data_IF_288006362285
#
_entry.id   IF_288006362285
#
_cell.length_a   1.000
_cell.length_b   1.000
_cell.length_c   1.000
_cell.angle_alpha   90.00
_cell.angle_beta   90.00
_cell.angle_gamma   90.00
#
_symmetry.space_group_name_H-M   'P 1'
#
loop_
_entity.id
_entity.type
_entity.pdbx_description
1 polymer ?
#
# COMPACT_ATOMS: atom_id res chain seq x y z
N UNK A 1 60.44 -19.54 -0.08
CA UNK A 1 59.84 -19.39 -1.79
C UNK A 1 58.01 -18.65 -1.35
N UNK A 2 58.72 -17.80 -1.23
CA UNK A 2 57.30 -16.44 -1.33
C UNK A 2 56.48 -16.34 -2.41
N UNK A 3 54.79 -17.09 -2.65
CA UNK A 3 53.80 -16.92 -3.29
C UNK A 3 52.93 -15.47 -2.96
N UNK A 4 53.29 -14.40 -2.75
CA UNK A 4 52.87 -13.08 -2.67
C UNK A 4 51.13 -13.48 -3.70
N UNK A 5 50.31 -13.96 -3.25
CA UNK A 5 49.10 -13.76 -4.39
C UNK A 5 48.67 -11.97 -4.13
N UNK A 6 49.55 -11.30 -5.31
CA UNK A 6 48.81 -9.86 -5.21
C UNK A 6 47.17 -10.09 -5.63
N UNK A 7 46.29 -9.81 -5.07
CA UNK A 7 44.64 -9.95 -5.32
C UNK A 7 44.63 -8.30 -5.78
N UNK A 8 44.96 -8.16 -7.20
CA UNK A 8 44.30 -6.61 -7.46
C UNK A 8 43.10 -6.36 -7.65
N UNK A 9 42.52 -5.91 -6.65
CA UNK A 9 41.08 -5.13 -6.91
C UNK A 9 41.01 -4.61 -7.93
N UNK A 10 40.68 -4.64 -9.13
CA UNK A 10 40.51 -3.74 -9.90
C UNK A 10 39.37 -3.42 -10.05
N UNK A 11 38.75 -1.80 -9.65
CA UNK A 11 38.47 -0.76 -10.41
C UNK A 11 36.71 -0.90 -10.00
N UNK A 12 36.12 -0.35 -9.39
CA UNK A 12 35.18 0.10 -9.15
C UNK A 12 33.68 -0.34 -10.03
N UNK A 13 33.31 -0.97 -9.47
CA UNK A 13 32.05 -1.54 -9.84
C UNK A 13 30.95 -0.61 -9.41
N UNK A 14 30.67 0.61 -10.52
CA UNK A 14 29.54 1.67 -10.44
C UNK A 14 27.95 1.10 -9.90
N UNK A 15 28.08 0.80 -8.60
CA UNK A 15 26.55 0.71 -7.90
C UNK A 15 25.28 1.35 -9.35
N UNK A 16 25.04 0.22 -9.74
CA UNK A 16 23.63 0.50 -10.45
C UNK A 16 22.29 0.11 -9.54
N UNK A 17 22.00 1.00 -8.71
CA UNK A 17 20.31 0.25 -7.83
C UNK A 17 19.50 -0.25 -9.23
N UNK A 18 18.65 -0.67 -8.09
CA UNK A 18 17.71 -1.60 -9.48
C UNK A 18 16.57 -0.20 -9.44
N UNK A 19 16.15 -0.70 -10.62
CA UNK A 19 14.52 0.02 -11.83
C UNK A 19 13.80 0.01 -10.81
N UNK A 20 13.68 -0.76 -9.77
CA UNK A 20 12.43 -0.98 -8.72
C UNK A 20 12.93 -0.92 -7.33
N UNK A 21 11.96 0.67 -6.87
CA UNK A 21 12.86 0.87 -5.57
C UNK A 21 11.65 -0.05 -4.78
N UNK A 22 12.59 -0.80 -4.08
CA UNK A 22 11.58 -1.14 -3.03
C UNK A 22 10.90 -0.87 -1.65
N UNK A 23 11.27 0.01 -1.60
CA UNK A 23 10.81 0.82 -0.35
C UNK A 23 9.63 0.82 0.17
N UNK A 24 8.71 1.50 -0.61
CA UNK A 24 7.05 1.39 -0.58
C UNK A 24 6.69 0.22 -0.32
N UNK A 25 7.43 -0.61 -0.80
CA UNK A 25 6.67 -2.61 -0.92
C UNK A 25 6.96 -2.81 0.60
N UNK A 26 8.46 -2.36 1.22
CA UNK A 26 8.77 -2.92 2.29
C UNK A 26 7.70 -2.43 3.04
N UNK A 27 7.81 -1.03 3.29
CA UNK A 27 6.74 -0.32 4.63
C UNK A 27 5.23 -0.87 4.34
N UNK A 28 4.84 -1.34 3.25
CA UNK A 28 3.49 -1.53 3.23
C UNK A 28 3.33 -3.21 4.23
N UNK A 29 4.54 -3.89 3.59
CA UNK A 29 4.80 -5.40 4.94
C UNK A 29 4.54 -5.27 6.15
N UNK A 30 5.22 -4.17 6.55
CA UNK A 30 5.36 -3.55 7.80
C UNK A 30 4.26 -3.02 7.94
N UNK A 31 3.52 -2.56 7.21
CA UNK A 31 2.02 -2.28 8.26
C UNK A 31 1.30 -2.43 9.31
N UNK A 32 1.13 -2.05 10.09
CA UNK A 32 0.03 -2.87 11.39
C UNK A 32 -1.23 -3.66 10.58
N UNK A 33 -1.59 -4.95 11.03
CA UNK A 33 -2.93 -5.53 10.51
C UNK A 33 -4.03 -5.21 11.05
N UNK A 34 -5.05 -4.90 10.64
CA UNK A 34 -6.38 -4.94 11.35
C UNK A 34 -7.05 -5.82 12.33
N UNK A 35 -6.93 -5.36 13.33
CA UNK A 35 -7.46 -6.01 14.60
C UNK A 35 -8.80 -5.86 15.04
N UNK A 36 -10.04 -6.86 14.77
CA UNK A 36 -10.75 -6.26 14.98
C UNK A 36 -11.29 -6.49 17.08
N UNK A 37 -11.96 -5.51 17.54
CA UNK A 37 -12.43 -5.30 18.56
C UNK A 37 -13.83 -5.99 18.45
N UNK A 38 -14.59 -7.46 18.84
CA UNK A 38 -15.69 -7.91 18.84
C UNK A 38 -16.22 -7.45 20.29
N UNK A 39 -17.41 -6.72 19.69
CA UNK A 39 -18.65 -6.42 20.96
C UNK A 39 -19.04 -8.37 21.18
N UNK A 40 -19.06 -8.11 22.31
CA UNK A 40 -19.43 -9.00 23.53
C UNK A 40 -20.98 -8.95 23.91
N UNK A 41 -21.77 -7.75 23.75
CA UNK A 41 -22.87 -7.64 23.94
C UNK A 41 -23.94 -7.99 22.64
N UNK A 42 -25.40 -8.72 22.92
CA UNK A 42 -26.17 -8.72 21.89
C UNK A 42 -26.27 -6.82 21.01
N UNK A 43 -26.25 -6.39 20.30
CA UNK A 43 -26.29 -5.14 20.55
C UNK A 43 -27.85 -5.12 19.05
N UNK A 44 -29.05 -4.62 19.61
CA UNK A 44 -30.19 -4.57 18.80
C UNK A 44 -30.13 -3.87 17.94
N UNK A 45 -31.14 -3.89 16.89
CA UNK A 45 -31.29 -3.55 15.50
C UNK A 45 -29.27 -3.75 14.90
N UNK A 46 -28.85 -3.96 15.09
CA UNK A 46 -26.94 -4.32 13.97
C UNK A 46 -27.84 -4.48 12.89
N UNK A 47 -27.01 -3.33 11.97
CA UNK A 47 -27.01 -3.44 10.60
C UNK A 47 -26.88 -5.20 9.95
N UNK A 48 -27.32 -5.40 8.67
CA UNK A 48 -26.85 -7.26 8.77
C UNK A 48 -25.71 -6.93 7.70
N UNK A 49 -24.96 -6.22 7.32
CA UNK A 49 -23.64 -5.49 6.63
C UNK A 49 -22.53 -5.85 7.63
N UNK A 50 -23.03 -5.43 8.83
CA UNK A 50 -21.91 -5.60 9.91
C UNK A 50 -21.61 -6.78 11.07
N UNK A 51 -20.57 -6.96 11.02
CA UNK A 51 -20.41 -8.01 12.07
C UNK A 51 -20.14 -8.27 13.12
N UNK A 52 -19.48 -8.78 14.27
CA UNK A 52 -18.67 -8.35 15.70
C UNK A 52 -18.28 -7.14 16.01
N UNK A 53 -17.89 -6.65 15.11
CA UNK A 53 -16.72 -5.54 14.92
C UNK A 53 -17.90 -4.40 15.18
N UNK A 54 -19.27 -4.31 15.25
CA UNK A 54 -20.69 -3.49 15.75
C UNK A 54 -20.70 -2.98 17.25
N UNK A 55 -20.37 -2.16 17.21
CA UNK A 55 -20.68 -1.90 19.41
C UNK A 55 -22.14 -1.29 19.06
N UNK A 56 -23.25 -0.28 18.27
CA UNK A 56 -24.17 0.38 18.83
C UNK A 56 -23.38 1.61 18.26
N UNK A 57 -24.58 2.32 19.59
CA UNK A 57 -24.46 3.38 20.04
C UNK A 57 -23.40 4.12 20.82
N UNK A 58 -22.30 3.71 21.08
CA UNK A 58 -20.70 4.48 21.88
C UNK A 58 -20.50 5.57 21.17
N UNK A 59 -19.91 6.02 23.01
CA UNK A 59 -19.20 7.21 22.42
C UNK A 59 -18.00 7.10 22.29
N UNK A 60 -16.94 8.44 22.16
CA UNK A 60 -16.16 8.18 21.67
C UNK A 60 -14.71 7.79 22.45
N UNK A 61 -15.35 8.06 23.70
CA UNK A 61 -14.78 8.07 24.69
C UNK A 61 -14.71 6.44 24.85
N UNK A 62 -15.61 5.52 25.35
CA UNK A 62 -15.54 4.55 25.12
C UNK A 62 -15.00 3.49 24.03
N UNK A 63 -14.90 4.12 23.02
CA UNK A 63 -14.53 3.87 22.11
C UNK A 63 -12.54 3.75 21.73
N UNK A 64 -12.24 4.60 22.36
CA UNK A 64 -11.13 4.93 22.49
C UNK A 64 -10.58 3.73 23.26
N UNK A 65 -11.14 3.82 24.80
CA UNK A 65 -11.07 2.71 25.92
C UNK A 65 -10.76 1.61 24.74
N UNK A 66 -11.83 1.02 24.28
CA UNK A 66 -11.83 0.10 23.97
C UNK A 66 -10.94 -0.61 22.43
N UNK A 67 -10.27 0.56 22.03
CA UNK A 67 -9.05 0.73 20.76
C UNK A 67 -7.99 0.70 21.43
N UNK A 68 -7.58 1.08 23.01
CA UNK A 68 -6.45 1.20 23.33
C UNK A 68 -5.37 -0.09 23.90
N UNK A 69 -6.07 -1.09 23.18
CA UNK A 69 -5.09 -2.55 23.76
C UNK A 69 -4.50 -2.79 22.29
N UNK A 70 -4.39 -2.07 21.46
CA UNK A 70 -3.19 -2.70 20.34
C UNK A 70 -3.23 -1.75 19.27
N UNK A 71 -2.14 -1.57 18.45
CA UNK A 71 -2.48 -0.40 17.24
C UNK A 71 -2.98 -1.49 16.26
N UNK A 72 -3.70 -0.98 15.42
CA UNK A 72 -4.48 -1.55 14.43
C UNK A 72 -5.63 -1.99 15.11
N UNK A 73 -5.99 -1.78 16.05
CA UNK A 73 -7.62 -1.94 16.57
C UNK A 73 -8.34 -1.28 15.67
N UNK A 74 -9.57 -1.54 15.72
CA UNK A 74 -10.78 -1.36 15.13
C UNK A 74 -11.78 -1.83 15.29
N UNK A 75 -12.98 -0.95 15.00
CA UNK A 75 -14.47 -1.22 15.47
C UNK A 75 -15.58 -0.11 15.16
N UNK A 76 -16.85 -0.63 14.66
CA UNK A 76 -18.01 -0.02 14.37
C UNK A 76 -18.35 0.86 15.35
N UNK A 77 -19.59 1.97 15.11
CA UNK A 77 -20.02 2.77 16.04
C UNK A 77 -21.48 2.73 15.40
N UNK A 78 -22.34 3.35 15.79
CA UNK A 78 -23.35 4.32 15.59
C UNK A 78 -23.29 5.77 15.81
N UNK A 79 -23.51 6.88 15.39
CA UNK A 79 -23.35 8.39 15.83
C UNK A 79 -24.43 8.34 16.64
N UNK A 80 -24.27 8.91 17.58
CA UNK A 80 -25.39 9.55 18.58
C UNK A 80 -26.17 10.59 18.20
N UNK A 81 -24.93 11.58 17.36
CA UNK A 81 -25.70 12.77 17.01
C UNK A 81 -26.32 12.90 15.59
N UNK A 82 -26.45 11.75 14.94
CA UNK A 82 -27.40 11.01 13.41
C UNK A 82 -27.55 9.77 13.63
N UNK A 83 -28.25 9.49 14.05
CA UNK A 83 -29.16 7.95 14.10
C UNK A 83 -28.94 7.63 12.06
N UNK A 84 -28.63 6.32 11.98
CA UNK A 84 -28.45 5.70 10.71
C UNK A 84 -27.07 5.76 10.04
N UNK A 85 -26.28 7.02 10.98
CA UNK A 85 -24.89 7.18 10.34
C UNK A 85 -23.73 6.03 11.28
N UNK A 86 -22.99 5.66 10.65
CA UNK A 86 -21.53 4.86 11.09
C UNK A 86 -20.74 5.06 11.06
N UNK A 87 -19.88 5.06 12.29
CA UNK A 87 -18.63 5.58 12.22
C UNK A 87 -17.53 3.71 11.95
N UNK A 88 -16.21 3.89 11.35
CA UNK A 88 -15.35 3.60 11.85
C UNK A 88 -14.37 4.31 12.72
N UNK A 89 -14.14 3.39 14.09
CA UNK A 89 -12.86 4.16 14.81
C UNK A 89 -11.72 3.26 15.08
N UNK A 90 -10.39 3.62 14.54
CA UNK A 90 -9.81 3.24 14.14
C UNK A 90 -7.75 3.51 14.86
N UNK A 91 -7.71 2.87 15.69
CA UNK A 91 -6.26 3.15 16.19
C UNK A 91 -5.22 2.70 15.04
N UNK A 92 -4.42 4.39 15.60
CA UNK A 92 -3.27 4.23 14.85
C UNK A 92 -2.27 5.36 14.91
N UNK A 93 -0.96 4.91 15.07
CA UNK A 93 -0.31 5.72 15.87
C UNK A 93 -0.45 6.73 17.38
N UNK A 94 -0.96 5.56 18.05
CA UNK A 94 -1.36 6.05 19.25
C UNK A 94 -2.30 7.00 19.14
N UNK A 95 -3.24 7.29 18.46
CA UNK A 95 -4.43 7.74 18.23
C UNK A 95 -6.02 7.37 17.94
N UNK A 96 -6.80 7.26 18.33
CA UNK A 96 -7.80 6.75 17.45
C UNK A 96 -8.28 7.89 16.42
N UNK A 97 -8.25 7.37 15.35
CA UNK A 97 -9.15 7.96 13.87
C UNK A 97 -10.66 7.63 13.66
N UNK A 98 -11.50 8.07 13.65
CA UNK A 98 -12.78 8.49 13.25
C UNK A 98 -13.05 8.55 11.96
N UNK A 99 -13.86 7.73 11.20
CA UNK A 99 -13.85 7.35 9.68
C UNK A 99 -15.49 7.95 9.50
N UNK A 100 -16.73 8.35 8.55
CA UNK A 100 -17.32 7.74 8.28
C UNK A 100 -17.96 6.80 7.66
N UNK A 101 -18.41 5.77 7.98
CA UNK A 101 -18.64 4.72 7.13
C UNK A 101 -20.13 4.73 6.16
N UNK A 102 -19.83 4.52 5.00
CA UNK A 102 -21.10 4.27 3.85
C UNK A 102 -21.03 3.02 3.42
N UNK A 103 -22.31 2.49 2.84
CA UNK A 103 -22.38 1.45 2.01
C UNK A 103 -23.55 1.69 1.37
N UNK A 104 -23.19 0.94 0.56
CA UNK A 104 -24.14 1.07 -1.16
C UNK A 104 -24.45 -0.34 -1.73
N UNK A 105 -23.55 -1.19 -0.69
CA UNK A 105 -23.46 -2.77 -1.64
C UNK A 105 -22.26 -3.19 -1.49
N UNK A 106 -21.08 -2.44 -1.22
CA UNK A 106 -19.84 -1.99 -0.88
C UNK A 106 -20.06 -1.23 0.13
N UNK A 107 -18.67 -1.23 1.24
CA UNK A 107 -18.24 -0.47 2.20
C UNK A 107 -16.90 0.50 1.61
N UNK A 108 -17.18 1.73 2.23
CA UNK A 108 -16.45 2.86 1.70
C UNK A 108 -16.24 4.17 2.92
N UNK A 109 -15.16 4.21 3.06
CA UNK A 109 -15.13 5.83 3.60
C UNK A 109 -14.40 6.70 2.37
N UNK A 110 -14.39 6.47 1.46
CA UNK A 110 -13.53 7.53 0.43
C UNK A 110 -14.16 6.76 -0.97
N UNK A 111 -13.27 7.14 -1.88
CA UNK A 111 -13.83 6.53 -3.91
C UNK A 111 -13.23 5.17 -3.16
N UNK A 112 -12.67 4.38 -2.79
CA UNK A 112 -12.24 3.19 -2.58
C UNK A 112 -13.46 2.15 -2.16
N UNK A 113 -13.74 1.22 -2.69
CA UNK A 113 -14.89 0.41 -2.11
C UNK A 113 -14.58 -1.06 -2.22
N UNK A 114 -15.00 -1.74 -0.69
CA UNK A 114 -14.73 -2.97 -0.37
C UNK A 114 -15.62 -4.09 0.00
N UNK A 115 -15.41 -5.08 -0.69
CA UNK A 115 -16.68 -6.51 -0.26
C UNK A 115 -16.62 -6.42 1.25
N UNK A 116 -15.62 -5.95 2.04
CA UNK A 116 -15.04 -6.47 3.58
C UNK A 116 -14.73 -5.01 4.10
N UNK A 117 -15.24 -4.79 5.61
CA UNK A 117 -14.75 -3.99 6.49
C UNK A 117 -13.28 -4.07 7.02
N UNK A 118 -12.78 -5.71 6.57
CA UNK A 118 -11.38 -6.16 6.74
C UNK A 118 -10.21 -5.66 6.13
N UNK A 119 -10.56 -5.23 4.20
CA UNK A 119 -10.16 -5.27 3.43
C UNK A 119 -10.04 -3.87 3.10
N UNK A 120 -11.21 -2.92 3.44
CA UNK A 120 -11.28 -1.49 3.91
C UNK A 120 -10.09 -1.06 5.02
N UNK A 121 -10.04 -1.85 6.33
CA UNK A 121 -9.71 -1.18 7.04
C UNK A 121 -7.76 -1.99 6.92
N UNK A 122 -7.82 -2.82 6.04
CA UNK A 122 -6.07 -3.34 5.48
C UNK A 122 -5.67 -2.22 4.69
N UNK A 123 -6.77 -2.28 3.91
CA UNK A 123 -5.81 -0.73 2.79
C UNK A 123 -5.74 0.77 3.81
N UNK A 124 -6.76 0.67 4.42
CA UNK A 124 -6.53 1.81 5.22
C UNK A 124 -5.80 2.28 6.48
N UNK A 125 -5.26 1.18 6.82
CA UNK A 125 -3.71 1.10 7.62
C UNK A 125 -2.46 1.27 6.66
N UNK A 126 -2.40 0.47 5.88
CA UNK A 126 -1.12 0.46 4.98
C UNK A 126 -1.20 2.18 4.59
N UNK A 127 -1.88 2.49 3.90
CA UNK A 127 -2.37 3.73 3.45
C UNK A 127 -1.82 5.12 4.50
N UNK A 128 -2.27 4.61 5.79
CA UNK A 128 -2.50 5.72 7.06
C UNK A 128 -0.18 5.41 7.27
N UNK A 129 0.02 4.46 7.37
CA UNK A 129 1.54 3.87 7.61
C UNK A 129 2.78 3.96 6.34
N UNK A 130 2.22 4.03 5.41
CA UNK A 130 3.20 4.92 4.33
C UNK A 130 3.15 6.03 3.98
N UNK A 131 1.55 7.01 4.36
CA UNK A 131 1.54 8.61 4.50
C UNK A 131 2.49 8.78 5.06
N UNK A 132 2.55 7.98 6.69
CA UNK A 132 3.17 8.90 7.91
C UNK A 132 4.58 8.38 8.00
N UNK A 133 4.90 7.58 7.11
CA UNK A 133 6.80 7.03 6.78
C UNK A 133 7.02 7.86 5.80
N UNK A 134 6.74 8.05 4.60
CA UNK A 134 7.24 7.92 3.27
C UNK A 134 6.80 9.71 2.73
N UNK A 135 5.60 10.37 3.36
CA UNK A 135 5.04 11.33 2.51
C UNK A 135 6.37 12.22 1.79
N UNK A 136 7.74 12.36 2.00
CA UNK A 136 8.46 13.67 1.91
C UNK A 136 8.95 12.48 0.42
N UNK A 137 9.19 10.95 0.70
CA UNK A 137 9.47 10.14 -0.06
C UNK A 137 8.66 10.13 -1.29
N UNK A 138 7.52 9.84 -1.20
CA UNK A 138 6.77 9.95 -2.28
C UNK A 138 6.21 11.57 -2.89
N UNK A 139 6.32 12.67 -2.27
CA UNK A 139 6.84 14.19 -2.97
C UNK A 139 7.53 14.00 -3.99
N UNK A 140 8.46 13.51 -3.75
CA UNK A 140 9.90 13.72 -4.42
C UNK A 140 9.63 12.35 -5.75
N UNK A 141 9.22 11.53 -5.62
CA UNK A 141 9.16 10.39 -6.16
C UNK A 141 8.97 10.87 -8.04
N UNK A 142 8.73 11.95 -8.09
CA UNK A 142 8.21 12.65 -9.96
C UNK A 142 9.12 13.49 -10.22
N UNK A 143 10.48 13.84 -9.04
CA UNK A 143 11.52 14.41 -9.81
C UNK A 143 12.37 14.08 -10.79
N UNK A 144 12.63 12.69 -10.66
CA UNK A 144 13.45 12.27 -11.45
C UNK A 144 13.05 10.83 -11.92
N UNK A 145 12.06 11.25 -13.29
CA UNK A 145 10.85 9.78 -13.53
C UNK A 145 11.99 8.70 -14.35
N UNK A 146 11.82 7.48 -14.36
CA UNK A 146 12.30 6.76 -15.56
C UNK A 146 11.80 6.32 -16.53
N UNK A 147 10.48 6.57 -16.62
CA UNK A 147 9.81 6.72 -17.86
C UNK A 147 10.47 6.36 -19.19
N UNK A 148 10.87 7.27 -19.30
CA UNK A 148 11.91 7.68 -20.34
C UNK A 148 13.12 6.50 -20.91
N UNK A 149 13.41 6.18 -20.01
CA UNK A 149 14.70 5.28 -20.18
C UNK A 149 14.37 3.28 -19.91
N UNK A 150 13.20 3.28 -19.34
CA UNK A 150 12.61 2.01 -19.05
C UNK A 150 11.66 0.91 -20.44
N UNK A 151 11.23 2.15 -21.19
CA UNK A 151 10.56 1.42 -21.97
C UNK A 151 10.53 1.08 -23.21
N UNK A 152 9.85 -0.01 -24.01
CA UNK A 152 10.29 -0.63 -24.99
C UNK A 152 11.13 0.57 -26.26
N UNK A 153 10.03 1.56 -26.27
CA UNK A 153 10.52 2.67 -26.99
C UNK A 153 11.51 3.38 -27.58
N UNK A 154 12.73 3.15 -26.16
CA UNK A 154 14.09 3.28 -26.34
C UNK A 154 14.58 2.71 -26.98
N UNK A 155 13.89 0.74 -26.88
CA UNK A 155 14.78 0.24 -27.79
C UNK A 155 14.89 -0.15 -29.40
N UNK A 156 16.48 1.17 -29.86
CA UNK A 156 16.58 0.83 -31.04
C UNK A 156 17.03 -0.13 -31.75
N UNK A 157 15.81 -0.73 -33.10
CA UNK A 157 16.00 -2.05 -33.77
C UNK A 157 17.78 -2.21 -33.70
N UNK A 158 18.27 -3.32 -33.78
CA UNK A 158 19.54 -4.03 -34.04
C UNK A 158 19.92 -3.31 -34.99
N UNK A 159 20.56 -2.68 -35.80
CA UNK A 159 20.98 -2.32 -36.93
C UNK A 159 22.44 -3.37 -37.04
N UNK A 160 22.07 -4.12 -38.20
CA UNK A 160 23.08 -5.06 -37.78
C UNK A 160 22.41 -6.73 -38.45
N UNK A 161 21.24 -6.52 -39.75
CA UNK A 161 21.62 -8.07 -40.90
C UNK A 161 22.75 -7.65 -41.88
N UNK A 162 23.81 -7.88 -41.68
CA UNK A 162 24.78 -7.87 -42.84
C UNK A 162 23.92 -8.52 -44.54
N UNK A 163 24.13 -8.11 -45.97
CA UNK A 163 23.20 -8.78 -46.83
C UNK A 163 24.83 -8.06 -47.27
N UNK A 164 25.75 -9.36 -47.70
CA UNK A 164 26.98 -9.82 -48.08
C UNK A 164 26.47 -10.16 -49.85
N UNK A 165 27.14 -10.35 -50.43
CA UNK A 165 25.77 -10.19 -52.06
C UNK A 165 26.71 -11.16 -52.62
N UNK A 166 25.41 -11.35 -53.07
CA UNK A 166 25.63 -12.46 -54.53
C UNK A 166 25.54 -11.81 -56.02
N UNK A 167 26.55 -12.18 -56.45
CA UNK A 167 27.04 -11.61 -58.04
C UNK A 167 26.12 -12.81 -58.71
N UNK A 168 25.64 -12.01 -59.73
CA UNK A 168 25.05 -13.00 -60.86
C UNK A 168 25.28 -11.56 -62.41
N UNK A 169 26.48 -12.10 -62.87
CA UNK A 169 27.14 -11.34 -64.16
C UNK A 169 25.68 -12.00 -65.43
N UNK A 170 25.33 -10.77 -65.80
CA UNK A 170 24.44 -10.96 -67.17
C UNK A 170 25.50 -10.84 -68.60
N UNK A 171 25.99 -12.18 -68.70
CA UNK A 171 26.28 -11.74 -70.03
C UNK A 171 24.97 -11.74 -71.01
N UNK A 172 25.49 -11.20 -72.10
CA UNK A 172 24.43 -10.56 -73.48
C UNK A 172 23.91 -11.70 -74.21
#
# INVERSE_FOLDING_TARGET
MQCRLSFMATDNDEYRPPVWKSYLYQLQQEAPHPRRVTCVSEVENRPKYYGREYHGMISREEADQLLSVAEGSYLIRESQRQPGTYTLALRFGNQTRNFRLFYDGKHFVGEKRFESIHDLVTDGLITLYIETKAAEYISKMTINPIYEHVGYTTLKPRAGAEESPAGLQRHA
#
